data_IF_536230634974
#
_entry.id   IF_536230634974
#
_cell.length_a   1.000
_cell.length_b   1.000
_cell.length_c   1.000
_cell.angle_alpha   90.00
_cell.angle_beta   90.00
_cell.angle_gamma   90.00
#
_symmetry.space_group_name_H-M   'P 1'
#
loop_
_entity.id
_entity.type
_entity.pdbx_description
1 polymer ?
#
# COMPACT_ATOMS: atom_id res chain seq x y z
N UNK A 1 21.32 25.32 -8.52
CA UNK A 1 20.48 25.61 -7.09
C UNK A 1 19.46 24.46 -6.98
N UNK A 2 20.38 23.32 -5.65
CA UNK A 2 20.44 21.90 -5.67
C UNK A 2 19.03 22.11 -4.93
N UNK A 3 18.31 20.74 -4.98
CA UNK A 3 16.70 20.42 -4.90
C UNK A 3 16.82 19.35 -3.48
N UNK A 4 16.21 20.01 -2.35
CA UNK A 4 16.53 19.94 -1.38
C UNK A 4 16.41 18.15 -0.57
N UNK A 5 17.34 18.04 0.05
CA UNK A 5 17.32 17.17 0.87
C UNK A 5 17.11 17.51 2.33
N UNK A 6 15.05 17.54 2.30
CA UNK A 6 15.20 17.33 3.80
C UNK A 6 15.16 16.34 4.99
N UNK A 7 15.67 16.43 6.07
CA UNK A 7 15.50 15.67 7.01
C UNK A 7 14.64 13.80 6.67
N UNK A 8 13.78 14.52 6.66
CA UNK A 8 12.87 13.23 6.38
C UNK A 8 13.15 12.59 4.92
N UNK A 9 13.61 12.77 3.92
CA UNK A 9 13.60 12.11 2.65
C UNK A 9 15.56 11.29 2.98
N UNK A 10 16.33 12.11 3.71
CA UNK A 10 17.25 11.39 3.99
C UNK A 10 16.80 10.03 5.08
N UNK A 11 16.00 10.13 5.92
CA UNK A 11 16.09 9.38 6.57
C UNK A 11 14.89 8.16 5.77
N UNK A 12 14.05 8.94 4.65
CA UNK A 12 13.65 7.26 4.29
C UNK A 12 14.73 6.81 3.25
N UNK A 13 15.58 7.06 2.93
CA UNK A 13 16.76 6.78 1.98
C UNK A 13 17.73 5.92 2.82
N UNK A 14 17.83 6.17 3.75
CA UNK A 14 18.68 5.56 4.90
C UNK A 14 18.00 4.12 5.35
N UNK A 15 16.44 4.43 5.58
CA UNK A 15 15.80 3.34 5.65
C UNK A 15 15.49 2.11 4.43
N UNK A 16 15.35 2.60 3.25
CA UNK A 16 15.54 1.94 1.61
C UNK A 16 16.74 1.25 1.87
N UNK A 17 18.21 2.14 1.92
CA UNK A 17 19.16 1.36 1.89
C UNK A 17 19.30 0.41 3.28
N UNK A 18 18.88 0.61 4.39
CA UNK A 18 18.95 -0.81 5.17
C UNK A 18 17.72 -1.71 4.90
N UNK A 19 16.98 -1.81 4.49
CA UNK A 19 16.37 -3.00 3.23
C UNK A 19 16.66 -3.32 2.55
N UNK A 20 17.83 -2.60 1.44
CA UNK A 20 18.12 -3.26 0.05
C UNK A 20 17.31 -2.44 -1.26
N UNK A 21 16.69 -2.06 -0.64
CA UNK A 21 15.31 -1.42 -1.80
C UNK A 21 15.71 -0.08 -2.25
N UNK A 22 15.69 -0.10 -3.51
CA UNK A 22 15.47 1.02 -4.86
C UNK A 22 14.79 1.97 -4.79
N UNK A 23 14.99 3.38 -4.29
CA UNK A 23 14.14 4.04 -4.13
C UNK A 23 13.06 4.50 -5.07
N UNK A 24 13.69 4.08 -6.12
CA UNK A 24 13.06 4.87 -7.58
C UNK A 24 11.80 3.77 -7.58
N UNK A 25 12.10 1.93 -7.62
CA UNK A 25 11.70 1.37 -7.49
C UNK A 25 10.10 1.53 -6.63
N UNK A 26 10.74 1.50 -5.12
CA UNK A 26 9.43 1.59 -4.36
C UNK A 26 8.78 2.49 -4.52
N UNK A 27 9.17 3.91 -5.50
CA UNK A 27 7.91 4.75 -5.25
C UNK A 27 7.57 4.44 -6.44
N UNK A 28 7.68 3.68 -7.34
CA UNK A 28 6.60 3.51 -8.26
C UNK A 28 5.61 2.20 -8.06
N UNK A 29 6.13 1.21 -6.89
CA UNK A 29 5.11 0.22 -6.58
C UNK A 29 4.39 0.80 -5.56
N UNK A 30 4.67 1.47 -4.86
CA UNK A 30 3.74 2.19 -3.39
C UNK A 30 2.68 3.11 -4.71
N UNK A 31 3.28 4.00 -5.38
CA UNK A 31 2.21 4.88 -6.24
C UNK A 31 1.32 4.01 -6.88
N UNK A 32 1.90 2.33 -7.81
CA UNK A 32 0.47 1.87 -8.33
C UNK A 32 -0.04 1.23 -7.43
N UNK A 33 -0.04 0.50 -6.24
CA UNK A 33 -0.85 0.22 -5.32
C UNK A 33 -2.07 1.48 -4.83
N UNK A 34 -1.51 2.63 -4.82
CA UNK A 34 -2.14 3.79 -4.14
C UNK A 34 -3.54 4.70 -5.51
N UNK A 35 -2.91 3.82 -6.84
CA UNK A 35 -3.48 4.45 -7.90
C UNK A 35 -5.08 3.78 -8.26
N UNK A 36 -4.15 2.10 -8.09
CA UNK A 36 -5.63 1.23 -8.44
C UNK A 36 -6.96 0.85 -7.00
N UNK A 37 -6.43 1.31 -6.16
CA UNK A 37 -6.83 1.23 -4.64
C UNK A 37 -8.30 2.08 -4.84
N UNK A 38 -8.48 3.10 -5.62
CA UNK A 38 -10.06 3.27 -5.66
C UNK A 38 -11.07 2.67 -6.47
N UNK A 39 -10.43 2.22 -7.67
CA UNK A 39 -11.32 1.28 -8.65
C UNK A 39 -11.57 -0.20 -7.63
N UNK A 40 -10.58 -0.59 -7.15
CA UNK A 40 -10.67 -2.19 -6.15
C UNK A 40 -11.73 -1.67 -5.51
N UNK A 41 -11.57 -0.61 -4.45
CA UNK A 41 -12.67 -0.43 -3.25
C UNK A 41 -14.18 -0.26 -4.35
N UNK A 42 -14.17 0.34 -5.85
CA UNK A 42 -15.43 0.61 -6.09
C UNK A 42 -15.59 -1.22 -6.67
N UNK A 43 -15.54 -1.65 -6.86
CA UNK A 43 -15.85 -3.30 -7.32
C UNK A 43 -16.10 -4.21 -6.35
N UNK A 44 -15.03 -4.01 -5.26
CA UNK A 44 -15.73 -4.48 -3.80
C UNK A 44 -16.84 -4.28 -3.45
N UNK A 45 -17.15 -2.64 -2.95
CA UNK A 45 -18.23 -2.10 -2.74
C UNK A 45 -19.47 -2.91 -3.55
N UNK A 46 -19.46 -2.68 -4.65
CA UNK A 46 -20.62 -3.38 -5.21
C UNK A 46 -20.84 -5.00 -5.22
N UNK A 47 -20.00 -5.95 -4.60
CA UNK A 47 -20.42 -7.13 -4.18
C UNK A 47 -20.65 -7.12 -2.74
N UNK A 48 -20.40 -5.78 -1.97
CA UNK A 48 -20.72 -5.55 -0.36
C UNK A 48 -21.59 -5.27 -0.02
N UNK A 49 -22.55 -4.83 -0.96
CA UNK A 49 -23.98 -5.06 -0.35
C UNK A 49 -25.36 -6.11 -0.51
N UNK A 50 -24.24 -7.04 -0.44
CA UNK A 50 -24.44 -7.88 -0.52
C UNK A 50 -23.75 -9.41 0.56
N UNK A 51 -23.97 -9.24 1.66
CA UNK A 51 -23.07 -9.96 2.96
C UNK A 51 -21.60 -9.54 3.37
N UNK A 52 -22.13 -8.59 4.86
CA UNK A 52 -20.59 -8.61 5.62
C UNK A 52 -20.18 -9.68 5.73
N UNK A 53 -20.58 -10.81 5.79
CA UNK A 53 -20.11 -11.96 7.20
C UNK A 53 -19.11 -13.29 6.26
N UNK A 54 -18.42 -13.09 5.39
CA UNK A 54 -17.65 -13.96 4.94
C UNK A 54 -16.21 -13.71 4.58
N UNK A 55 -15.47 -13.97 5.59
CA UNK A 55 -13.89 -13.36 5.51
C UNK A 55 -12.78 -14.73 5.71
N UNK A 56 -12.89 -15.70 5.79
CA UNK A 56 -11.80 -16.76 5.87
C UNK A 56 -11.55 -18.09 5.01
N UNK A 57 -12.20 -17.93 3.85
CA UNK A 57 -12.39 -19.34 3.61
C UNK A 57 -11.49 -19.67 1.76
N UNK A 58 -11.28 -18.47 1.54
CA UNK A 58 -10.66 -18.39 0.26
C UNK A 58 -8.78 -17.83 -0.21
N UNK A 59 -7.88 -17.69 1.23
CA UNK A 59 -6.83 -16.98 1.06
C UNK A 59 -5.43 -17.94 1.00
N UNK A 60 -5.94 -19.05 0.78
CA UNK A 60 -4.81 -19.88 0.58
C UNK A 60 -3.75 -19.90 -1.03
N UNK A 61 -3.94 -20.43 -1.98
CA UNK A 61 -3.35 -20.43 -3.25
C UNK A 61 -3.04 -19.42 -3.86
N UNK A 62 -3.75 -18.27 -4.13
CA UNK A 62 -3.85 -17.69 -4.97
C UNK A 62 -3.15 -16.25 -4.64
N UNK A 63 -3.00 -16.25 -3.50
CA UNK A 63 -2.20 -14.70 -2.30
C UNK A 63 -0.70 -14.43 -1.99
N UNK A 64 -0.77 -16.04 -1.92
CA UNK A 64 1.29 -16.46 -2.01
C UNK A 64 1.81 -16.34 -2.81
N UNK A 65 1.10 -16.71 -4.12
CA UNK A 65 1.61 -15.59 -6.03
C UNK A 65 1.67 -14.82 -5.87
N UNK A 66 0.69 -14.19 -5.12
CA UNK A 66 0.32 -12.26 -5.44
C UNK A 66 2.20 -11.40 -4.26
N UNK A 67 2.07 -12.12 -3.12
CA UNK A 67 3.12 -12.05 -2.31
C UNK A 67 4.27 -11.84 -2.84
N UNK A 68 5.32 -13.07 -3.87
CA UNK A 68 6.04 -13.41 -4.04
C UNK A 68 6.55 -12.79 -5.30
N UNK A 69 5.32 -12.29 -6.08
CA UNK A 69 5.32 -11.19 -7.61
C UNK A 69 5.66 -9.75 -6.81
N UNK A 70 4.96 -9.24 -6.04
CA UNK A 70 5.27 -8.42 -4.89
C UNK A 70 6.49 -7.67 -4.67
N UNK A 71 7.14 -8.72 -4.41
CA UNK A 71 8.33 -8.84 -3.33
C UNK A 71 9.30 -8.75 -4.89
N UNK A 72 9.43 -9.59 -6.25
CA UNK A 72 10.23 -9.58 -6.84
C UNK A 72 10.33 -8.98 -8.04
N UNK A 73 9.86 -7.87 -8.38
CA UNK A 73 8.70 -7.18 -9.45
C UNK A 73 10.08 -6.42 -10.36
N UNK A 74 10.24 -7.25 -11.82
CA UNK A 74 10.69 -6.41 -12.79
C UNK A 74 9.91 -6.30 -13.63
N UNK A 75 10.46 -4.19 -14.39
CA UNK A 75 9.56 -3.80 -15.32
C UNK A 75 9.03 -4.16 -16.03
N UNK A 76 7.71 -3.15 -16.57
CA UNK A 76 7.35 -3.22 -18.07
C UNK A 76 6.66 -3.72 -18.61
N UNK A 77 7.07 -5.19 -18.63
CA UNK A 77 5.73 -6.18 -19.66
C UNK A 77 4.71 -6.83 -19.45
N UNK A 78 4.33 -6.87 -18.01
CA UNK A 78 3.38 -7.63 -16.82
C UNK A 78 2.32 -6.53 -16.51
N UNK A 79 2.67 -5.50 -16.75
CA UNK A 79 1.15 -4.61 -15.98
C UNK A 79 0.10 -4.50 -15.94
N UNK A 80 -0.48 -5.25 -17.88
CA UNK A 80 -1.98 -5.52 -17.76
C UNK A 80 -1.90 -6.93 -16.99
N UNK A 81 -1.55 -7.84 -17.09
CA UNK A 81 -1.12 -8.82 -16.14
C UNK A 81 -0.87 -8.73 -14.69
N UNK A 82 -0.13 -8.04 -14.03
CA UNK A 82 -0.11 -7.28 -12.83
C UNK A 82 -1.69 -6.87 -12.30
N UNK A 83 -2.33 -6.04 -13.73
CA UNK A 83 -3.86 -5.58 -12.85
C UNK A 83 -4.78 -6.49 -12.86
N UNK A 84 -4.59 -7.57 -14.19
CA UNK A 84 -5.41 -8.87 -13.71
C UNK A 84 -5.55 -9.65 -12.77
N UNK A 85 -4.27 -9.98 -12.39
CA UNK A 85 -3.76 -10.83 -11.23
C UNK A 85 -4.45 -9.92 -9.79
N UNK A 86 -4.01 -8.72 -10.11
CA UNK A 86 -4.69 -8.17 -8.39
C UNK A 86 -5.85 -8.04 -9.00
N UNK A 87 -6.72 -8.07 -9.59
CA UNK A 87 -7.96 -7.78 -10.03
C UNK A 87 -8.66 -9.55 -9.36
N UNK A 88 -7.74 -10.27 -10.04
CA UNK A 88 -8.39 -11.70 -9.57
C UNK A 88 -8.15 -11.59 -7.59
N UNK A 89 -7.29 -11.28 -7.14
CA UNK A 89 -7.00 -10.92 -5.44
C UNK A 89 -8.17 -10.20 -5.20
N UNK A 90 -8.15 -8.94 -5.67
CA UNK A 90 -9.40 -7.93 -5.41
C UNK A 90 -10.98 -8.78 -5.03
N UNK A 91 -10.90 -9.92 -5.24
CA UNK A 91 -12.39 -10.23 -4.42
C UNK A 91 -12.12 -10.69 -3.06
N UNK A 92 -10.95 -10.74 -2.32
CA UNK A 92 -10.38 -10.75 -1.04
C UNK A 92 -10.22 -9.22 -0.62
N UNK A 93 -10.48 -8.78 0.93
CA UNK A 93 -10.34 -7.10 0.86
C UNK A 93 -9.08 -6.89 1.68
N UNK A 94 -8.27 -7.82 0.93
CA UNK A 94 -6.78 -7.84 1.69
C UNK A 94 -5.47 -6.55 1.63
N UNK A 95 -6.33 -5.90 -0.33
CA UNK A 95 -5.37 -4.50 -0.32
C UNK A 95 -5.88 -4.03 0.64
N UNK A 96 -7.13 -3.80 0.81
CA UNK A 96 -7.60 -2.59 1.96
C UNK A 96 -7.18 -2.41 3.50
N UNK A 97 -7.18 -4.02 3.63
CA UNK A 97 -6.69 -3.98 4.52
C UNK A 97 -4.75 -3.56 4.75
N UNK A 98 -4.23 -4.00 4.03
CA UNK A 98 -2.85 -3.53 3.75
C UNK A 98 -2.60 -2.52 3.51
N UNK A 99 -3.54 -1.46 2.53
CA UNK A 99 -3.66 -0.23 3.04
C UNK A 99 -3.78 0.33 4.30
N UNK A 100 -4.94 0.04 4.96
CA UNK A 100 -5.07 0.25 6.21
C UNK A 100 -4.10 0.56 7.27
N UNK A 101 -3.12 -0.85 7.49
CA UNK A 101 -2.31 -1.53 7.89
C UNK A 101 -0.84 -0.27 7.76
N UNK A 102 -0.90 0.28 6.74
CA UNK A 102 -0.04 1.12 6.23
C UNK A 102 0.05 2.56 6.63
N UNK A 103 -1.25 2.91 6.54
CA UNK A 103 -1.90 4.33 6.68
C UNK A 103 -1.66 4.26 8.25
N UNK A 104 -2.15 3.48 9.58
CA UNK A 104 -2.13 2.83 10.61
C UNK A 104 -0.39 3.43 11.09
N UNK A 105 0.54 3.21 9.98
CA UNK A 105 2.15 2.88 10.46
C UNK A 105 2.72 4.08 10.26
N UNK A 106 2.30 4.93 9.17
CA UNK A 106 2.67 5.96 8.60
C UNK A 106 1.97 7.54 9.28
N UNK A 107 0.73 7.25 10.58
CA UNK A 107 0.32 7.92 11.40
C UNK A 107 1.04 8.22 12.74
N UNK A 108 2.04 6.69 12.79
CA UNK A 108 2.87 7.14 13.97
C UNK A 108 3.85 7.45 13.85
N UNK A 109 4.67 8.13 12.66
CA UNK A 109 5.67 8.83 11.72
C UNK A 109 5.77 9.90 12.64
N UNK A 110 6.74 10.45 13.10
CA UNK A 110 7.79 11.56 14.22
C UNK A 110 7.29 12.98 13.22
N UNK A 111 6.39 13.76 13.56
CA UNK A 111 6.56 15.15 13.44
C UNK A 111 5.43 15.40 11.83
N UNK A 112 5.47 14.69 11.30
CA UNK A 112 4.61 14.65 9.23
C UNK A 112 3.95 13.80 9.34
N UNK A 113 3.90 12.57 10.10
CA UNK A 113 3.16 11.33 10.25
C UNK A 113 1.64 11.52 9.65
N UNK A 114 0.60 12.89 10.43
CA UNK A 114 -0.74 13.21 10.37
C UNK A 114 -0.58 13.66 8.83
N UNK A 115 0.33 14.53 8.68
CA UNK A 115 0.67 15.48 7.03
C UNK A 115 0.24 14.49 5.95
N UNK A 116 1.47 13.30 6.35
CA UNK A 116 1.32 12.29 4.89
C UNK A 116 0.35 11.13 4.81
N UNK A 117 -0.32 11.25 6.47
CA UNK A 117 -1.35 10.42 5.72
C UNK A 117 -2.77 10.97 5.28
N UNK A 118 -3.00 12.25 5.42
CA UNK A 118 -3.57 13.30 5.05
C UNK A 118 -3.65 13.58 3.55
N UNK A 119 -2.13 13.91 3.29
CA UNK A 119 -1.84 13.86 1.66
C UNK A 119 -2.29 12.68 0.50
N UNK A 120 -1.95 11.53 1.12
CA UNK A 120 -2.42 9.85 0.69
C UNK A 120 -3.73 10.06 0.76
N UNK A 121 -4.83 10.18 1.88
CA UNK A 121 -5.97 9.87 1.65
C UNK A 121 -6.78 11.05 1.08
N UNK A 122 -6.78 12.37 0.78
CA UNK A 122 -6.97 13.00 -0.31
C UNK A 122 -6.96 12.50 -1.57
N UNK A 123 -5.40 12.34 -1.85
CA UNK A 123 -4.96 12.07 -2.87
C UNK A 123 -5.42 10.88 -3.88
N UNK A 124 -5.58 10.01 -2.85
CA UNK A 124 -5.70 8.55 -3.59
C UNK A 124 -7.00 7.67 -2.71
N UNK A 125 -7.32 8.16 -1.27
CA UNK A 125 -8.18 7.09 -0.85
C UNK A 125 -9.62 7.93 -0.96
N UNK A 126 -9.85 8.64 -0.70
CA UNK A 126 -10.91 9.38 -0.97
C UNK A 126 -11.88 9.40 -2.24
N UNK A 127 -13.00 8.74 -1.83
CA UNK A 127 -14.15 8.63 -2.69
C UNK A 127 -14.04 9.71 -3.84
N UNK A 128 -13.92 11.28 -3.53
CA UNK A 128 -13.79 11.71 -4.37
C UNK A 128 -12.01 12.71 -4.52
N UNK A 129 -12.04 12.51 -5.96
CA UNK A 129 -10.17 12.86 -6.69
C UNK A 129 -10.33 14.40 -6.43
N UNK A 130 -9.68 14.83 -5.01
CA UNK A 130 -9.20 16.34 -5.55
C UNK A 130 -8.29 16.93 -6.82
N UNK A 131 -8.40 17.78 -6.88
CA UNK A 131 -7.87 18.52 -8.07
C UNK A 131 -6.71 19.15 -7.45
N UNK A 132 -5.75 19.40 -8.18
CA UNK A 132 -4.60 19.74 -7.48
C UNK A 132 -4.57 21.46 -6.67
N UNK A 133 -5.29 22.01 -7.28
CA UNK A 133 -6.07 23.67 -6.42
C UNK A 133 -6.41 23.52 -5.44
N UNK A 134 -7.17 22.36 -5.27
CA UNK A 134 -8.15 22.14 -3.75
C UNK A 134 -7.14 21.69 -3.08
N UNK A 135 -6.30 20.46 -3.54
CA UNK A 135 -5.27 20.69 -2.75
C UNK A 135 -4.28 21.21 -1.71
N UNK A 136 -3.72 21.99 -2.92
CA UNK A 136 -2.77 23.24 -2.49
C UNK A 136 -3.85 24.19 -1.11
N UNK A 137 -4.97 24.23 -1.78
CA UNK A 137 -5.39 25.20 -1.02
C UNK A 137 -6.09 24.41 0.21
N UNK A 138 -6.19 23.18 0.44
CA UNK A 138 -7.20 22.61 1.62
C UNK A 138 -5.88 22.15 2.49
N UNK A 139 -4.52 21.68 2.13
CA UNK A 139 -3.53 21.76 3.02
C UNK A 139 -2.40 22.64 2.97
N UNK A 140 -3.29 23.90 2.45
CA UNK A 140 -2.46 25.56 3.08
C UNK A 140 -0.72 25.33 2.80
N UNK A 141 -0.69 25.18 1.48
CA UNK A 141 1.04 24.87 0.99
C UNK A 141 1.06 25.32 -0.72
N UNK A 142 2.11 25.59 -1.07
CA UNK A 142 2.85 25.63 -2.55
C UNK A 142 2.60 24.61 -3.42
N UNK A 143 2.66 24.67 -4.63
CA UNK A 143 2.85 23.58 -5.41
C UNK A 143 4.26 22.97 -5.10
N UNK A 144 5.35 23.61 -5.11
CA UNK A 144 6.38 22.62 -4.82
C UNK A 144 6.84 21.75 -3.77
N UNK A 145 6.12 22.46 -2.30
CA UNK A 145 6.10 21.70 -1.53
C UNK A 145 5.14 20.74 -1.27
N UNK A 146 3.99 20.99 -1.78
CA UNK A 146 3.31 19.66 -1.68
C UNK A 146 3.78 18.51 -2.66
N UNK A 147 4.24 18.63 -3.97
CA UNK A 147 4.79 17.80 -4.55
C UNK A 147 6.14 17.14 -4.01
N UNK A 148 6.56 17.83 -3.53
CA UNK A 148 7.65 17.19 -2.35
C UNK A 148 7.30 16.22 -1.34
N UNK A 149 6.40 16.87 -0.20
CA UNK A 149 5.91 16.10 0.40
C UNK A 149 4.90 15.03 0.53
N UNK A 150 4.23 15.06 -1.04
CA UNK A 150 3.30 14.03 -1.89
C UNK A 150 4.73 12.75 -2.14
N UNK A 151 5.89 13.34 -2.77
CA UNK A 151 7.21 11.78 -3.08
C UNK A 151 7.23 11.00 -1.52
N UNK A 152 7.29 12.14 -0.73
CA UNK A 152 8.25 11.64 0.52
C UNK A 152 6.92 10.91 1.24
N UNK A 153 5.78 11.04 1.60
CA UNK A 153 4.35 10.19 1.97
C UNK A 153 4.44 9.30 0.95
N UNK A 154 4.36 8.99 -0.56
CA UNK A 154 4.27 7.81 -1.25
C UNK A 154 5.57 7.12 -0.92
N UNK A 155 6.58 7.13 -0.75
CA UNK A 155 7.90 6.60 -0.17
C UNK A 155 7.89 6.19 1.25
N UNK A 156 7.10 6.97 2.27
CA UNK A 156 6.90 6.13 3.72
C UNK A 156 5.43 5.16 3.66
N UNK A 157 4.37 5.47 2.68
CA UNK A 157 3.53 4.37 2.50
C UNK A 157 4.21 3.32 1.64
N UNK A 158 5.09 3.45 1.09
CA UNK A 158 6.22 1.94 0.30
C UNK A 158 6.60 1.31 1.57
N UNK A 159 7.56 2.20 2.37
CA UNK A 159 8.36 1.49 3.46
C UNK A 159 7.29 1.14 4.48
N UNK A 160 6.00 1.07 4.62
CA UNK A 160 5.15 0.79 5.39
C UNK A 160 4.75 -0.76 4.83
N UNK A 161 4.45 -0.38 3.70
CA UNK A 161 4.29 -1.51 2.98
C UNK A 161 4.82 -2.91 3.36
N UNK A 162 6.40 -2.64 2.82
CA UNK A 162 7.21 -3.88 2.09
C UNK A 162 8.23 -3.42 3.59
N UNK A 163 8.34 -3.08 4.21
CA UNK A 163 8.66 -2.94 5.73
C UNK A 163 7.86 -3.57 6.76
N UNK A 164 6.59 -3.57 6.20
CA UNK A 164 5.50 -3.96 7.98
C UNK A 164 4.82 -4.35 7.54
N UNK A 165 3.93 -4.19 6.73
CA UNK A 165 2.59 -4.63 6.35
C UNK A 165 2.49 -6.04 5.48
N UNK A 166 3.35 -6.02 4.80
CA UNK A 166 3.57 -7.30 3.73
C UNK A 166 4.39 -8.61 4.46
N UNK A 167 5.09 -8.58 5.56
CA UNK A 167 5.80 -9.25 6.08
C UNK A 167 4.78 -9.92 7.26
N UNK A 168 4.09 -8.40 8.03
CA UNK A 168 2.70 -9.46 8.70
C UNK A 168 2.07 -10.05 8.37
N UNK A 169 1.35 -9.83 7.23
CA UNK A 169 0.42 -10.40 6.84
C UNK A 169 0.94 -11.98 6.10
N UNK A 170 2.32 -12.09 5.88
CA UNK A 170 2.52 -13.23 5.01
C UNK A 170 3.01 -14.12 6.74
N UNK A 171 3.92 -13.48 7.58
CA UNK A 171 3.59 -14.42 8.93
C UNK A 171 1.89 -14.83 9.38
N UNK A 172 1.51 -13.84 9.57
CA UNK A 172 -0.30 -14.55 9.91
C UNK A 172 -0.77 -15.65 8.56
N UNK A 173 -0.17 -15.29 7.62
CA UNK A 173 -0.72 -16.94 6.47
C UNK A 173 -0.29 -18.19 7.10
N UNK A 174 1.05 -18.13 7.16
CA UNK A 174 1.85 -18.86 7.48
C UNK A 174 1.53 -19.95 8.82
N UNK A 175 1.01 -19.07 9.51
CA UNK A 175 0.79 -19.49 11.42
C UNK A 175 -0.82 -19.91 11.24
N UNK A 176 -1.73 -19.50 9.87
CA UNK A 176 -3.27 -19.96 9.55
C UNK A 176 -2.71 -21.21 9.04
N UNK A 177 -2.18 -21.61 7.96
CA UNK A 177 -1.65 -22.93 7.56
C UNK A 177 -1.30 -23.77 8.93
N UNK A 178 -0.36 -23.68 9.39
CA UNK A 178 0.26 -24.60 10.49
C UNK A 178 -0.72 -24.54 11.46
N UNK A 179 -2.12 -24.01 11.50
CA UNK A 179 -3.45 -24.18 11.99
C UNK A 179 -4.12 -25.11 11.77
N UNK A 180 -4.49 -24.69 10.57
CA UNK A 180 -4.86 -25.76 9.47
C UNK A 180 -4.24 -27.82 9.06
N UNK A 181 -2.80 -27.54 9.29
CA UNK A 181 -2.86 -28.78 9.24
C UNK A 181 -2.15 -29.56 10.36
N UNK A 182 -2.70 -28.79 11.50
CA UNK A 182 -2.95 -29.58 12.79
C UNK A 182 -4.44 -29.82 13.28
N UNK A 183 -4.98 -29.50 12.62
CA UNK A 183 -6.44 -29.92 12.41
C UNK A 183 -6.42 -30.91 11.39
N UNK A 184 -5.56 -31.51 10.59
CA UNK A 184 -5.87 -32.54 9.79
C UNK A 184 -5.29 -33.76 10.32
N UNK A 185 -4.24 -33.74 11.29
CA UNK A 185 -3.88 -34.50 11.79
C UNK A 185 -4.19 -35.17 12.94
N UNK A 186 -5.27 -34.66 13.61
CA UNK A 186 -6.24 -35.28 14.83
C UNK A 186 -7.22 -36.06 14.25
N UNK A 187 -7.40 -36.30 13.02
CA UNK A 187 -8.67 -37.59 12.80
C UNK A 187 -7.61 -38.85 12.51
#
# INVERSE_FOLDING_TARGET
MSRYNTQVLSSIRMLCRMQNIDEKVLYERAKLILSIYREVCWSTIDRANDVCDTLICTYGDSLDGALIYLENFAPDEARERFEERIRSLFETKWIIELVDMAMLKIREYPDKGALYCEIISKAYLNRFKYRESEMLEVLNMERSTYYDRKKEAILLFGLSLWGTAIPKLKDFLESAREEEALCYCEC
#
